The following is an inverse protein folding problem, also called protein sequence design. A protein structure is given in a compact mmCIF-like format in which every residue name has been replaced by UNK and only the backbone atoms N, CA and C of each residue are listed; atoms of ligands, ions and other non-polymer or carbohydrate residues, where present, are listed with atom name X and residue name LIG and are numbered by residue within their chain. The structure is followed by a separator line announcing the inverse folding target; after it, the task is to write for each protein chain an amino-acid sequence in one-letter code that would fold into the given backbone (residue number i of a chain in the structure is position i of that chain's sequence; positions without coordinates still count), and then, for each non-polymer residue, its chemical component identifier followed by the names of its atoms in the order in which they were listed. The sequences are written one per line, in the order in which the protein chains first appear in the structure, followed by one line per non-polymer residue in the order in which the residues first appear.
data_IF_407094430430
#
_entry.id   IF_407094430430
#
_cell.length_a   1.000
_cell.length_b   1.000
_cell.length_c   1.000
_cell.angle_alpha   90.00
_cell.angle_beta   90.00
_cell.angle_gamma   90.00
#
_symmetry.space_group_name_H-M   'P 1'
#
loop_
_entity.id
_entity.type
_entity.pdbx_description
1 polymer ?
#
# COMPACT_ATOMS: atom_id res chain seq x y z
N UNK A 1 -12.80 -17.10 13.51
CA UNK A 1 -11.01 -17.18 12.56
C UNK A 1 -11.29 -16.87 10.93
N UNK A 2 -11.05 -16.05 10.83
CA UNK A 2 -10.56 -14.74 9.50
C UNK A 2 -10.27 -16.00 8.63
N UNK A 3 -10.54 -16.68 7.36
CA UNK A 3 -10.32 -17.29 6.33
C UNK A 3 -9.16 -16.46 5.69
N UNK A 4 -7.71 -16.57 6.29
CA UNK A 4 -6.37 -15.84 5.75
C UNK A 4 -5.94 -16.41 3.78
N UNK A 5 -6.62 -17.19 3.79
CA UNK A 5 -6.53 -18.03 2.19
C UNK A 5 -7.49 -16.84 1.51
N UNK A 6 -8.70 -15.86 1.50
CA UNK A 6 -8.95 -15.33 0.70
C UNK A 6 -7.67 -13.66 0.13
N UNK A 7 -7.42 -13.24 1.00
CA UNK A 7 -6.21 -11.84 1.37
C UNK A 7 -5.11 -12.32 0.71
N UNK A 8 -4.61 -13.83 1.19
CA UNK A 8 -2.99 -14.58 0.48
C UNK A 8 -2.84 -14.31 -0.90
N UNK A 9 -3.71 -13.92 -2.14
CA UNK A 9 -3.19 -13.75 -3.31
C UNK A 9 -2.25 -12.59 -3.67
N UNK A 10 -2.43 -11.43 -2.44
CA UNK A 10 -1.61 -10.35 -2.97
C UNK A 10 -0.47 -9.89 -1.42
N UNK A 11 0.87 -10.41 -1.40
CA UNK A 11 1.76 -9.91 -0.44
C UNK A 11 1.81 -8.49 0.23
N UNK A 12 1.60 -7.87 -0.31
CA UNK A 12 1.07 -6.63 -0.21
C UNK A 12 -0.04 -6.38 1.37
N UNK A 13 -0.81 -7.56 1.04
CA UNK A 13 -1.73 -7.64 2.62
C UNK A 13 -1.36 -8.61 3.36
N UNK A 14 0.07 -9.69 3.20
CA UNK A 14 0.20 -10.54 4.70
C UNK A 14 0.72 -9.60 5.58
N UNK A 15 0.55 -9.69 6.63
CA UNK A 15 1.13 -9.08 7.74
C UNK A 15 2.64 -9.59 8.52
N UNK A 16 2.78 -10.53 7.86
CA UNK A 16 4.78 -10.21 7.67
C UNK A 16 5.19 -9.81 6.83
N UNK A 17 4.70 -9.18 5.90
CA UNK A 17 5.54 -8.22 4.58
C UNK A 17 5.39 -6.71 5.88
N UNK A 18 4.43 -6.46 6.71
CA UNK A 18 4.45 -5.19 7.80
C UNK A 18 5.47 -5.45 8.83
N UNK A 19 5.97 -6.61 9.27
CA UNK A 19 6.84 -6.71 10.30
C UNK A 19 8.22 -7.26 9.62
N UNK A 20 8.56 -7.65 8.47
CA UNK A 20 9.52 -7.64 7.68
C UNK A 20 9.95 -5.86 7.21
N UNK A 21 9.39 -5.09 6.52
CA UNK A 21 9.18 -3.52 7.07
C UNK A 21 9.88 -2.73 8.04
N UNK A 22 8.59 -2.34 8.48
CA UNK A 22 9.08 -2.48 10.28
C UNK A 22 10.27 -2.34 10.52
N UNK A 23 10.79 -3.45 10.12
CA UNK A 23 12.69 -3.18 10.51
C UNK A 23 13.66 -2.61 10.28
N UNK A 24 13.15 -1.90 8.83
CA UNK A 24 14.21 -0.85 8.26
C UNK A 24 13.42 -0.04 8.28
N UNK A 25 12.07 0.74 8.39
CA UNK A 25 11.66 1.71 8.26
C UNK A 25 11.50 2.41 9.94
N UNK A 26 12.07 1.81 11.28
CA UNK A 26 11.69 1.91 12.92
C UNK A 26 10.49 2.12 13.07
N UNK A 27 9.65 1.67 12.66
CA UNK A 27 8.45 1.65 12.60
C UNK A 27 7.35 0.30 13.51
N UNK A 28 6.29 0.43 14.06
CA UNK A 28 5.49 -0.31 14.94
C UNK A 28 4.40 -0.74 13.41
N UNK A 29 4.57 -2.10 13.24
CA UNK A 29 3.46 -2.18 12.59
C UNK A 29 2.14 -2.73 12.92
N UNK A 30 1.07 -2.22 11.97
CA UNK A 30 -0.49 -2.54 12.90
C UNK A 30 -1.34 -2.63 11.74
N UNK A 31 -2.60 -3.27 12.23
CA UNK A 31 -3.82 -3.21 10.67
C UNK A 31 -4.83 -2.86 12.00
N UNK A 32 -5.86 -2.95 10.85
CA UNK A 32 -7.23 -2.76 11.25
C UNK A 32 -8.67 -3.92 10.77
N UNK A 33 -9.04 -4.30 10.96
CA UNK A 33 -9.97 -4.97 10.58
C UNK A 33 -11.68 -5.21 10.66
N UNK A 34 -12.53 -4.85 10.01
CA UNK A 34 -13.54 -4.45 10.47
C UNK A 34 -14.16 -5.74 9.48
N UNK A 35 -15.69 -6.41 10.61
CA UNK A 35 -16.58 -7.45 9.76
C UNK A 35 -17.77 -7.23 9.76
N UNK A 36 -18.54 -7.88 9.17
CA UNK A 36 -19.85 -8.24 9.12
C UNK A 36 -20.53 -9.40 9.63
N UNK A 37 -21.82 -9.74 9.79
CA UNK A 37 -22.66 -11.32 9.84
C UNK A 37 -22.64 -11.81 8.71
N UNK A 38 -22.53 -11.15 7.99
CA UNK A 38 -22.78 -11.84 6.31
C UNK A 38 -21.55 -12.51 5.60
N UNK A 39 -20.63 -11.96 6.06
CA UNK A 39 -19.23 -12.58 6.05
C UNK A 39 -18.33 -11.73 5.11
N UNK A 40 -19.26 -10.62 4.95
CA UNK A 40 -17.94 -9.39 4.40
C UNK A 40 -16.79 -8.86 5.67
N UNK A 41 -16.09 -8.05 4.85
CA UNK A 41 -14.49 -8.21 5.75
C UNK A 41 -13.78 -6.67 5.05
N UNK A 42 -13.16 -5.78 5.77
CA UNK A 42 -12.08 -5.06 5.00
C UNK A 42 -10.95 -5.00 6.20
N UNK A 43 -9.80 -4.86 5.86
CA UNK A 43 -8.87 -5.07 6.48
C UNK A 43 -8.01 -4.05 5.53
N UNK A 44 -6.90 -3.31 6.53
CA UNK A 44 -5.46 -2.44 6.54
C UNK A 44 -4.57 -2.37 7.17
N UNK A 45 -3.35 -2.50 6.77
CA UNK A 45 -2.44 -2.34 7.09
C UNK A 45 -1.82 -1.70 6.96
N UNK A 46 -0.64 -1.34 8.06
CA UNK A 46 0.10 0.52 8.17
C UNK A 46 1.16 -0.01 8.90
N UNK A 47 2.40 0.98 8.99
CA UNK A 47 3.29 1.04 9.84
C UNK A 47 3.27 2.56 10.90
N UNK A 48 3.27 2.53 12.27
CA UNK A 48 2.98 3.99 12.75
C UNK A 48 4.50 4.66 13.20
N UNK A 49 4.88 4.83 12.98
CA UNK A 49 5.67 5.86 12.96
C UNK A 49 5.90 7.18 14.28
N UNK A 50 7.40 7.06 15.20
CA UNK A 50 6.79 8.33 16.35
C UNK A 50 7.84 9.69 15.31
N UNK A 51 7.23 10.56 14.85
CA UNK A 51 7.70 12.00 14.08
C UNK A 51 8.25 12.95 14.98
N UNK A 52 8.79 12.68 16.49
CA UNK A 52 9.91 13.27 17.43
C UNK A 52 11.60 13.46 16.48
N UNK A 53 11.45 12.39 16.02
CA UNK A 53 13.24 11.68 15.15
C UNK A 53 13.29 12.92 14.11
N UNK A 54 12.18 13.05 13.48
CA UNK A 54 12.21 13.96 12.38
C UNK A 54 11.97 15.71 12.90
N UNK A 55 11.29 15.67 13.96
CA UNK A 55 10.96 17.48 14.42
C UNK A 55 11.68 17.62 15.78
N UNK A 56 12.53 17.97 15.72
CA UNK A 56 13.25 18.07 17.09
C UNK A 56 12.13 18.82 18.43
N UNK A 57 11.02 19.69 17.88
CA UNK A 57 9.88 20.42 18.98
C UNK A 57 9.30 19.36 19.39
N UNK A 58 9.16 18.59 19.10
CA UNK A 58 7.67 17.28 19.39
C UNK A 58 8.83 16.87 20.39
N UNK A 59 7.56 16.23 21.61
CA UNK A 59 7.41 15.34 22.85
C UNK A 59 7.26 14.29 22.07
N UNK A 60 8.52 13.10 22.25
CA UNK A 60 8.74 12.02 22.34
C UNK A 60 7.34 11.16 22.40
N UNK A 61 6.86 9.87 21.69
CA UNK A 61 5.67 9.33 21.42
C UNK A 61 4.68 10.13 21.49
N UNK A 62 4.65 10.99 21.36
CA UNK A 62 3.19 12.34 21.42
C UNK A 62 2.47 12.55 20.13
N UNK A 63 2.99 12.21 18.90
CA UNK A 63 2.62 12.47 17.07
C UNK A 63 3.20 11.51 16.48
N UNK A 64 2.07 10.82 16.01
CA UNK A 64 2.54 9.70 15.02
C UNK A 64 2.65 10.27 13.25
N UNK A 65 2.63 9.98 12.37
CA UNK A 65 2.74 9.46 11.52
C UNK A 65 2.40 8.02 11.06
N UNK A 66 1.80 7.51 9.93
CA UNK A 66 1.84 6.44 9.20
C UNK A 66 1.88 6.22 7.83
N UNK A 67 2.31 4.93 7.20
CA UNK A 67 3.02 4.96 6.08
C UNK A 67 2.59 3.19 5.79
N UNK A 68 2.46 3.26 4.46
CA UNK A 68 2.10 1.63 3.97
C UNK A 68 2.89 1.04 3.94
N UNK A 69 3.33 -0.47 4.33
CA UNK A 69 4.99 -1.24 3.92
C UNK A 69 5.50 -0.69 2.65
N UNK A 70 6.26 -0.89 2.74
CA UNK A 70 6.75 -1.21 1.30
C UNK A 70 6.35 -1.74 0.19
N UNK A 71 6.88 -1.43 -1.01
CA UNK A 71 6.24 -2.21 -2.35
C UNK A 71 4.68 -2.00 -2.42
N UNK A 72 3.58 -1.43 -1.81
CA UNK A 72 2.19 -1.17 -2.20
C UNK A 72 1.41 -1.75 -0.89
N UNK A 73 0.77 -0.68 -0.67
CA UNK A 73 -0.69 -1.63 0.52
C UNK A 73 -2.08 -0.74 -0.14
N UNK A 74 -3.04 -0.98 0.33
CA UNK A 74 -4.48 -0.03 0.38
C UNK A 74 -5.68 -0.28 1.14
N UNK A 75 -6.57 -0.14 0.93
CA UNK A 75 -8.00 -1.21 1.53
C UNK A 75 -7.89 -2.21 1.19
N UNK A 76 -8.24 -3.10 1.57
CA UNK A 76 -8.45 -4.39 0.90
C UNK A 76 -9.82 -4.60 1.54
N UNK A 77 -11.43 -4.49 0.74
CA UNK A 77 -12.55 -4.55 0.96
C UNK A 77 -13.32 -5.82 0.45
N UNK A 78 -14.70 -6.71 0.77
CA UNK A 78 -15.73 -7.10 -0.33
C UNK A 78 -16.65 -6.50 -0.38
N UNK A 79 -16.88 -4.89 0.02
CA UNK A 79 -17.95 -4.32 -0.56
C UNK A 79 -17.57 -2.67 0.09
N UNK A 80 -18.51 -2.11 -0.59
CA UNK A 80 -18.28 -0.32 -0.37
C UNK A 80 -18.66 -0.16 1.63
N UNK A 81 -19.95 -0.81 1.62
CA UNK A 81 -20.57 -0.53 3.39
C UNK A 81 -19.33 -0.85 4.55
N UNK A 82 -18.57 -1.96 4.32
CA UNK A 82 -17.90 -2.42 4.97
C UNK A 82 -16.24 -1.60 5.07
N UNK A 83 -16.28 -1.34 3.52
CA UNK A 83 -15.08 -0.10 3.31
C UNK A 83 -15.57 1.22 4.51
N UNK A 84 -16.36 1.30 4.10
CA UNK A 84 -16.72 3.07 5.10
C UNK A 84 -17.04 2.63 6.96
N UNK A 85 -17.31 1.31 6.97
CA UNK A 85 -17.11 1.01 8.39
C UNK A 85 -15.84 0.91 8.59
N UNK A 86 -14.43 0.63 7.54
CA UNK A 86 -13.19 0.71 8.12
C UNK A 86 -12.80 2.03 8.59
N UNK A 87 -13.01 2.65 7.43
CA UNK A 87 -12.59 4.28 7.09
C UNK A 87 -13.19 4.84 8.58
N UNK A 88 -14.48 4.90 8.99
CA UNK A 88 -15.01 5.35 10.10
C UNK A 88 -14.03 5.30 11.25
N UNK A 89 -13.87 4.00 11.62
CA UNK A 89 -12.81 3.20 12.83
C UNK A 89 -11.47 3.26 12.71
N UNK A 90 -11.08 3.43 11.41
CA UNK A 90 -9.79 3.87 11.11
C UNK A 90 -9.25 5.73 11.94
N UNK A 91 -10.39 6.85 10.89
CA UNK A 91 -10.08 8.11 11.44
C UNK A 91 -10.23 8.20 12.83
N UNK A 92 -10.92 7.56 13.76
CA UNK A 92 -11.47 6.92 15.26
C UNK A 92 -9.93 6.94 15.82
N UNK A 93 -9.44 5.84 15.28
CA UNK A 93 -7.91 5.35 15.77
C UNK A 93 -7.15 6.30 15.56
N UNK A 94 -6.69 7.15 14.60
CA UNK A 94 -5.86 8.24 13.99
C UNK A 94 -6.33 9.29 15.28
N UNK A 95 -7.34 9.39 15.41
CA UNK A 95 -7.46 10.64 16.53
C UNK A 95 -7.05 10.42 17.63
N UNK A 96 -7.37 8.73 18.11
CA UNK A 96 -7.21 8.58 19.74
C UNK A 96 -5.88 8.51 19.71
N UNK A 97 -4.55 7.94 18.89
CA UNK A 97 -3.69 7.66 18.76
C UNK A 97 -2.58 8.80 18.44
N UNK A 98 -3.26 10.04 18.37
CA UNK A 98 -2.33 10.93 17.39
C UNK A 98 -1.64 11.16 16.49
N UNK A 99 -2.06 10.39 15.35
CA UNK A 99 -1.52 10.13 13.69
C UNK A 99 -2.35 11.30 13.54
N UNK A 100 -1.32 11.87 12.90
CA UNK A 100 -1.45 13.75 12.33
C UNK A 100 -1.54 13.53 10.82
N UNK A 101 -0.53 12.44 10.59
CA UNK A 101 -0.17 12.52 8.95
C UNK A 101 -0.25 11.29 8.37
N UNK A 102 -0.08 10.78 7.25
CA UNK A 102 -0.51 9.71 6.34
C UNK A 102 -0.12 9.37 4.81
N UNK A 103 1.01 8.99 4.37
CA UNK A 103 1.46 8.42 3.20
C UNK A 103 1.47 7.28 2.67
N UNK A 104 0.27 7.09 2.03
CA UNK A 104 0.19 5.68 1.66
C UNK A 104 0.61 5.47 -0.42
N UNK A 105 1.32 4.39 -0.03
CA UNK A 105 1.29 3.61 -1.52
C UNK A 105 0.18 2.78 -1.96
N UNK A 106 -0.47 3.50 -2.81
CA UNK A 106 -1.79 2.43 -3.85
C UNK A 106 -1.45 1.82 -4.11
N UNK A 107 -1.40 0.04 -4.46
CA UNK A 107 -1.17 -1.15 -5.42
C UNK A 107 -2.03 -0.73 -6.51
N UNK A 108 -1.21 0.04 -6.86
CA UNK A 108 -1.96 0.14 -9.10
C UNK A 108 -2.65 -0.76 -9.44
N UNK A 109 -2.48 -2.38 -9.02
CA UNK A 109 -3.46 -3.01 -9.24
C UNK A 109 -4.62 -3.61 -8.53
N UNK A 110 -5.11 -2.47 -7.93
CA UNK A 110 -6.28 -2.99 -6.77
C UNK A 110 -6.65 -1.24 -7.10
N UNK A 111 -7.86 -1.56 -7.48
CA UNK A 111 -8.87 -0.60 -7.85
C UNK A 111 -9.91 -0.41 -6.30
N UNK A 112 -9.41 0.93 -6.14
CA UNK A 112 -10.30 1.78 -4.74
C UNK A 112 -11.44 2.80 -5.34
N UNK A 113 -12.11 2.54 -4.23
CA UNK A 113 -13.53 3.88 -4.19
C UNK A 113 -13.40 5.19 -3.98
N UNK A 114 -12.67 6.08 -4.41
CA UNK A 114 -12.18 7.22 -4.60
C UNK A 114 -13.20 8.65 -4.15
N UNK A 115 -14.16 8.20 -4.05
CA UNK A 115 -15.98 8.37 -3.87
C UNK A 115 -15.74 8.53 -2.31
N UNK A 116 -15.74 7.40 -1.41
CA UNK A 116 -15.83 6.42 -0.54
C UNK A 116 -14.59 7.21 0.59
N UNK A 117 -13.45 6.61 -0.21
CA UNK A 117 -11.69 7.42 0.74
C UNK A 117 -11.59 8.88 0.88
N UNK A 118 -11.99 9.85 -0.12
CA UNK A 118 -12.25 11.24 -0.28
C UNK A 118 -13.04 12.25 0.72
N UNK A 119 -13.98 11.03 1.29
CA UNK A 119 -15.16 11.80 2.58
C UNK A 119 -13.94 11.18 3.78
N UNK A 120 -13.46 10.67 3.77
CA UNK A 120 -12.52 10.14 5.41
C UNK A 120 -10.89 10.84 5.24
N UNK A 121 -10.72 10.56 4.12
CA UNK A 121 -9.33 10.73 3.86
C UNK A 121 -8.47 12.19 2.59
N UNK A 122 -8.40 13.33 3.06
CA UNK A 122 -7.78 13.94 2.35
C UNK A 122 -6.67 13.84 1.03
N UNK A 123 -6.86 12.80 0.17
CA UNK A 123 -5.96 12.18 -0.44
C UNK A 123 -5.64 12.87 -2.06
N UNK A 124 -4.27 13.59 -1.53
CA UNK A 124 -3.43 13.90 -2.52
C UNK A 124 -2.51 13.15 -3.93
N UNK A 125 -2.51 12.82 -4.63
CA UNK A 125 -1.84 12.05 -5.72
C UNK A 125 0.16 12.73 -5.72
N UNK A 126 0.42 12.10 -5.06
CA UNK A 126 1.99 12.62 -5.62
C UNK A 126 2.79 12.04 -6.63
N UNK A 127 2.35 10.84 -7.15
CA UNK A 127 2.82 10.49 -8.51
C UNK A 127 2.04 9.16 -9.55
N UNK A 128 2.03 9.23 -10.43
CA UNK A 128 1.80 7.95 -11.07
C UNK A 128 2.49 7.57 -11.54
N UNK A 129 1.85 6.03 -11.65
CA UNK A 129 2.58 4.81 -11.50
C UNK A 129 2.95 4.33 -13.24
N UNK A 130 4.06 4.24 -13.61
CA UNK A 130 4.63 3.88 -14.96
C UNK A 130 4.39 2.20 -14.56
N UNK A 131 3.22 1.48 -15.66
CA UNK A 131 3.31 -0.05 -15.89
C UNK A 131 3.63 -0.20 -17.23
N UNK A 132 3.57 -1.12 -17.43
CA UNK A 132 3.83 -2.19 -18.68
C UNK A 132 2.73 -3.69 -18.98
N UNK A 133 1.84 -3.39 -19.59
CA UNK A 133 0.74 -4.42 -19.67
C UNK A 133 1.46 -5.20 -20.28
N UNK A 134 1.83 -6.84 -19.66
CA UNK A 134 1.92 -8.17 -20.29
C UNK A 134 1.50 -8.80 -20.63
N UNK A 135 -0.15 -8.75 -21.08
CA UNK A 135 -1.05 -9.14 -21.60
C UNK A 135 -1.03 -9.09 -22.93
N UNK A 136 -0.29 -8.01 -23.75
CA UNK A 136 -0.05 -7.81 -24.99
C UNK A 136 1.38 -8.00 -25.33
N UNK A 137 1.83 -8.04 -26.66
CA UNK A 137 3.15 -7.75 -27.58
C UNK A 137 3.82 -6.37 -27.16
N UNK A 138 4.09 -6.18 -25.50
CA UNK A 138 4.48 -5.43 -24.77
C UNK A 138 5.73 -4.58 -25.51
N UNK A 139 6.74 -5.43 -26.53
CA UNK A 139 7.78 -4.92 -26.61
C UNK A 139 7.69 -3.94 -27.86
N UNK A 140 6.70 -4.12 -28.76
CA UNK A 140 5.96 -3.32 -29.75
C UNK A 140 5.53 -1.89 -29.22
N UNK A 141 5.43 -1.52 -27.74
CA UNK A 141 5.11 -0.38 -27.24
C UNK A 141 6.46 0.06 -27.29
N UNK A 142 7.69 -0.44 -27.50
CA UNK A 142 8.80 0.37 -26.90
C UNK A 142 9.48 0.95 -28.01
N UNK A 143 10.16 2.40 -27.69
CA UNK A 143 10.90 3.29 -28.88
C UNK A 143 12.01 2.46 -29.27
N UNK A 144 12.09 2.66 -31.02
CA UNK A 144 12.99 1.79 -31.60
C UNK A 144 14.19 1.88 -31.16
N UNK A 145 14.85 2.94 -30.22
CA UNK A 145 15.68 3.36 -29.68
C UNK A 145 16.18 2.15 -28.46
N UNK A 146 14.76 1.82 -27.75
CA UNK A 146 15.44 0.93 -26.69
C UNK A 146 15.06 -0.35 -26.81
N UNK A 147 14.18 -0.70 -28.26
CA UNK A 147 14.45 -2.22 -28.83
C UNK A 147 15.73 -2.51 -29.49
N UNK A 148 16.72 -1.52 -29.88
CA UNK A 148 18.02 -1.31 -30.39
C UNK A 148 19.12 -1.51 -29.15
N UNK A 149 19.08 -1.12 -27.94
CA UNK A 149 19.27 -1.61 -26.81
C UNK A 149 19.25 -2.89 -26.51
N UNK A 150 18.06 -3.28 -26.30
CA UNK A 150 17.66 -4.63 -25.88
C UNK A 150 17.99 -5.71 -26.72
N UNK A 151 17.96 -5.37 -27.83
CA UNK A 151 18.98 -6.82 -29.09
C UNK A 151 20.68 -6.33 -28.69
N UNK A 152 21.12 -5.10 -28.48
CA UNK A 152 22.66 -4.93 -28.29
C UNK A 152 22.97 -5.84 -27.08
N UNK A 153 22.23 -5.56 -26.01
CA UNK A 153 22.35 -6.41 -24.38
C UNK A 153 22.30 -8.05 -24.81
N UNK A 154 21.43 -8.49 -25.65
CA UNK A 154 21.54 -10.07 -25.79
C UNK A 154 22.49 -10.30 -26.69
N UNK A 155 22.56 -9.62 -28.04
CA UNK A 155 24.28 -9.98 -28.26
C UNK A 155 25.49 -9.76 -27.91
N UNK A 156 25.35 -9.59 -26.26
CA UNK A 156 26.52 -8.67 -25.46
C UNK A 156 26.87 -9.88 -24.94
N UNK A 157 25.68 -10.40 -24.05
CA UNK A 157 25.63 -11.48 -23.10
C UNK A 157 24.56 -12.20 -23.36
N UNK A 158 24.37 -13.34 -23.83
CA UNK A 158 23.23 -14.30 -24.15
C UNK A 158 22.66 -14.90 -23.06
N UNK A 159 23.45 -15.40 -21.90
CA UNK A 159 22.90 -16.03 -20.80
C UNK A 159 22.21 -15.33 -19.44
N UNK A 160 21.91 -14.45 -19.72
CA UNK A 160 20.55 -12.83 -19.64
C UNK A 160 19.80 -13.49 -20.65
N UNK A 161 18.92 -14.59 -20.25
CA UNK A 161 17.70 -14.79 -20.93
C UNK A 161 16.75 -15.66 -20.13
N UNK A 162 16.33 -15.50 -19.54
CA UNK A 162 15.32 -16.42 -18.73
C UNK A 162 13.81 -15.65 -19.01
#
# INVERSE_FOLDING_TARGET
MINMEKVTKIYSYEFNWAQIVSSFENATPQYIEVSNNKGDFAYFQYLKRDISNEIAELEKNKYFDIITPFDYGAFYYTNKEILEKLLKEFCKRCINENIISAFFRFNPLIKQDWNIINKYIDVKPIQEHIYIDLNEEYLNNFSKRKLRNIKKAQSLNPEFIS
#
